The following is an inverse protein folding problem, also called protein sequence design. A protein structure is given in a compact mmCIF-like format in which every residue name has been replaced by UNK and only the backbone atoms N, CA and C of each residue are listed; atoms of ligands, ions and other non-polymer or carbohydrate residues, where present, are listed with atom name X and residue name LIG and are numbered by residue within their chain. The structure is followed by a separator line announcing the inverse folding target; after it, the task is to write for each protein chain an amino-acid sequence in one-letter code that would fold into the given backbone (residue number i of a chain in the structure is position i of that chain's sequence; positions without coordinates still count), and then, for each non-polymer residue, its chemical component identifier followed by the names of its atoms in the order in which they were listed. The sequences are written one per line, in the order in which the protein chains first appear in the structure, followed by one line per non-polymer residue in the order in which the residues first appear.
data_IF_375123540672
#
_entry.id   IF_375123540672
#
_cell.length_a   1.000
_cell.length_b   1.000
_cell.length_c   1.000
_cell.angle_alpha   90.00
_cell.angle_beta   90.00
_cell.angle_gamma   90.00
#
_symmetry.space_group_name_H-M   'P 1'
#
loop_
_entity.id
_entity.type
_entity.pdbx_description
1 polymer ?
#
# COMPACT_ATOMS: atom_id res chain seq x y z
N UNK A 1 -21.27 64.93 -33.53
CA UNK A 1 -20.49 64.41 -33.21
C UNK A 1 -21.11 63.89 -32.01
N UNK A 2 -21.76 62.84 -31.86
CA UNK A 2 -22.28 61.79 -31.41
C UNK A 2 -21.81 60.49 -30.63
N UNK A 3 -20.77 60.64 -29.99
CA UNK A 3 -20.14 59.61 -29.66
C UNK A 3 -21.08 58.52 -28.23
N UNK A 4 -21.80 57.67 -28.79
CA UNK A 4 -22.14 57.27 -28.01
C UNK A 4 -21.14 55.63 -27.69
N UNK A 5 -20.16 55.77 -26.72
CA UNK A 5 -19.49 54.71 -26.47
C UNK A 5 -20.68 53.84 -25.52
N UNK A 6 -21.26 52.71 -26.63
CA UNK A 6 -22.01 51.46 -25.87
C UNK A 6 -20.36 50.44 -25.08
N UNK A 7 -20.88 50.83 -23.33
CA UNK A 7 -19.93 50.24 -22.97
C UNK A 7 -20.44 48.67 -23.59
N UNK A 8 -19.81 47.45 -23.95
CA UNK A 8 -19.82 46.17 -24.45
C UNK A 8 -19.59 45.46 -23.40
N UNK A 9 -20.35 45.07 -22.19
CA UNK A 9 -20.52 44.63 -21.30
C UNK A 9 -20.34 43.09 -22.15
N UNK A 10 -19.12 42.74 -21.55
CA UNK A 10 -18.27 41.70 -22.13
C UNK A 10 -19.01 40.72 -21.00
N UNK A 11 -19.63 39.23 -21.81
CA UNK A 11 -20.46 38.67 -21.14
C UNK A 11 -19.19 37.70 -20.24
N UNK A 12 -20.20 38.25 -18.65
CA UNK A 12 -19.67 37.41 -17.66
C UNK A 12 -18.91 35.68 -17.76
N UNK A 13 -17.60 35.46 -17.70
CA UNK A 13 -17.66 34.18 -18.33
C UNK A 13 -18.64 33.30 -16.99
N UNK A 14 -19.59 32.46 -17.68
CA UNK A 14 -20.68 31.55 -16.97
C UNK A 14 -19.74 30.87 -16.10
N UNK A 15 -20.52 30.64 -15.00
CA UNK A 15 -19.78 30.32 -13.61
C UNK A 15 -18.97 28.69 -13.90
N UNK A 16 -18.07 28.19 -13.91
CA UNK A 16 -17.89 26.72 -14.49
C UNK A 16 -18.71 26.37 -13.69
N UNK A 17 -19.37 25.43 -14.31
CA UNK A 17 -20.08 23.90 -14.25
C UNK A 17 -20.06 23.45 -13.20
N UNK A 18 -19.90 22.95 -12.24
CA UNK A 18 -19.63 21.61 -11.46
C UNK A 18 -19.66 19.89 -12.71
N UNK A 19 -18.68 19.28 -12.89
CA UNK A 19 -18.84 17.94 -13.35
C UNK A 19 -18.15 16.85 -12.36
N UNK A 20 -18.44 15.87 -12.88
CA UNK A 20 -17.85 14.75 -12.42
C UNK A 20 -15.99 14.77 -13.22
N UNK A 21 -14.69 15.09 -12.69
CA UNK A 21 -13.79 15.32 -13.14
C UNK A 21 -12.52 14.05 -12.35
N UNK A 22 -11.86 13.94 -13.41
CA UNK A 22 -10.57 12.86 -12.96
C UNK A 22 -10.06 12.89 -12.31
N UNK A 23 -9.54 12.52 -10.67
CA UNK A 23 -8.75 13.13 -9.77
C UNK A 23 -7.86 12.34 -9.34
N UNK A 24 -8.14 11.12 -8.94
CA UNK A 24 -7.04 10.00 -9.04
C UNK A 24 -7.06 8.99 -10.22
N UNK A 25 -5.25 9.07 -10.74
CA UNK A 25 -5.04 8.19 -11.25
C UNK A 25 -4.95 6.44 -11.24
N UNK A 26 -5.34 5.56 -12.33
CA UNK A 26 -5.41 4.26 -12.13
C UNK A 26 -4.17 3.82 -11.00
N UNK A 27 -2.86 3.79 -10.99
CA UNK A 27 -2.03 3.29 -10.60
C UNK A 27 -1.93 3.18 -8.96
N UNK A 28 -2.81 4.78 -8.42
CA UNK A 28 -2.97 5.13 -7.16
C UNK A 28 -4.06 4.28 -6.47
N UNK A 29 -5.22 4.14 -7.60
CA UNK A 29 -6.34 3.33 -6.82
C UNK A 29 -5.72 1.56 -6.71
N UNK A 30 -5.29 1.78 -7.53
CA UNK A 30 -4.54 -0.07 -7.42
C UNK A 30 -3.92 0.09 -6.60
N UNK A 31 -2.56 0.61 -6.17
CA UNK A 31 -1.87 0.48 -5.28
C UNK A 31 -2.65 1.16 -3.91
N UNK A 32 -3.60 1.71 -4.11
CA UNK A 32 -4.48 1.60 -2.17
C UNK A 32 -4.93 0.20 -1.85
N UNK A 33 -5.81 0.02 -3.45
CA UNK A 33 -6.80 -1.42 -3.09
C UNK A 33 -5.74 -2.97 -2.59
N UNK A 34 -4.68 -2.81 -3.17
CA UNK A 34 -3.84 -3.70 -3.49
C UNK A 34 -3.33 -3.93 -2.12
N UNK A 35 -2.87 -2.60 -1.60
CA UNK A 35 -2.20 -2.20 -0.17
C UNK A 35 -3.09 -2.48 1.14
N UNK A 36 -4.35 -2.11 0.73
CA UNK A 36 -5.49 -2.74 1.19
C UNK A 36 -5.82 -4.17 1.75
N UNK A 37 -5.91 -4.40 0.76
CA UNK A 37 -6.15 -6.20 0.59
C UNK A 37 -5.18 -6.68 0.74
N UNK A 38 -3.53 -6.73 1.04
CA UNK A 38 -2.47 -7.33 1.40
C UNK A 38 -2.72 -7.18 2.91
N UNK A 39 -2.88 -5.78 3.67
CA UNK A 39 -2.70 -5.14 4.76
C UNK A 39 -4.07 -6.27 5.61
N UNK A 40 -4.99 -6.34 4.97
CA UNK A 40 -6.03 -7.30 5.94
C UNK A 40 -5.99 -8.56 5.99
N UNK A 41 -5.23 -9.27 4.58
CA UNK A 41 -5.01 -10.13 4.44
C UNK A 41 -3.87 -10.80 5.71
N UNK A 42 -3.00 -10.18 5.44
CA UNK A 42 -1.55 -10.23 6.33
C UNK A 42 -1.96 -10.08 8.15
N UNK A 43 -2.99 -8.83 7.93
CA UNK A 43 -3.65 -9.09 9.19
C UNK A 43 -4.54 -10.48 9.99
N UNK A 44 -5.47 -10.87 9.06
CA UNK A 44 -5.93 -12.31 9.12
C UNK A 44 -4.73 -13.57 9.11
N UNK A 45 -3.92 -13.62 8.51
CA UNK A 45 -2.60 -14.64 8.79
C UNK A 45 -1.91 -14.42 9.67
N UNK A 46 -1.91 -13.46 10.32
CA UNK A 46 -0.64 -12.91 11.45
C UNK A 46 -0.90 -14.10 12.84
N UNK A 47 0.03 -14.87 13.30
CA UNK A 47 -0.15 -15.85 14.38
C UNK A 47 -0.73 -17.08 14.06
N UNK A 48 -0.99 -17.33 12.76
CA UNK A 48 -2.04 -18.94 12.51
C UNK A 48 -0.58 -19.77 12.02
N UNK A 49 -0.28 -20.30 12.67
CA UNK A 49 0.68 -21.92 12.30
C UNK A 49 0.07 -22.37 10.48
N UNK A 50 0.98 -22.66 10.00
CA UNK A 50 0.45 -22.77 8.04
C UNK A 50 0.57 -21.63 7.53
N UNK A 51 -0.06 -20.56 8.25
CA UNK A 51 -0.47 -19.43 7.15
C UNK A 51 0.73 -18.42 7.24
N UNK A 52 1.73 -18.75 7.21
CA UNK A 52 3.04 -17.57 7.76
C UNK A 52 3.86 -17.14 6.28
N UNK A 53 4.09 -18.45 5.48
CA UNK A 53 4.03 -18.00 4.14
C UNK A 53 3.39 -17.12 3.00
N UNK A 54 1.91 -17.11 3.43
CA UNK A 54 1.09 -16.19 2.78
C UNK A 54 1.45 -14.87 3.58
N UNK A 55 1.63 -14.49 4.77
CA UNK A 55 1.97 -13.40 5.63
C UNK A 55 3.16 -13.15 5.41
N UNK A 56 4.08 -13.51 4.75
CA UNK A 56 5.48 -13.11 4.67
C UNK A 56 5.18 -12.40 3.05
N UNK A 57 4.38 -12.78 2.08
CA UNK A 57 4.52 -13.22 0.43
C UNK A 57 3.25 -11.62 0.71
N UNK A 58 2.44 -11.78 1.83
CA UNK A 58 1.70 -10.39 1.30
C UNK A 58 2.37 -8.86 2.48
N UNK A 59 3.02 -9.42 3.27
CA UNK A 59 4.06 -8.68 4.20
C UNK A 59 4.97 -7.79 2.37
N UNK A 60 5.91 -8.35 1.68
CA UNK A 60 6.62 -8.35 0.75
C UNK A 60 5.96 -7.53 -0.01
N UNK A 61 5.08 -7.51 -0.38
CA UNK A 61 3.71 -7.07 -1.70
C UNK A 61 3.62 -5.82 -0.90
N UNK A 62 3.37 -5.93 -0.04
CA UNK A 62 2.98 -4.26 0.80
C UNK A 62 4.56 -3.37 0.61
N UNK A 63 5.49 -4.11 0.68
CA UNK A 63 6.89 -3.33 0.59
C UNK A 63 7.39 -2.27 -0.56
N UNK A 64 7.05 -3.49 -1.53
CA UNK A 64 7.51 -3.73 -2.91
C UNK A 64 6.32 -2.48 -2.91
N UNK A 65 5.29 -2.31 -3.28
CA UNK A 65 3.86 -1.18 -3.07
C UNK A 65 4.29 0.48 -2.28
N UNK A 66 4.90 0.37 -1.60
CA UNK A 66 5.27 1.92 -0.56
C UNK A 66 6.60 1.97 -1.62
N UNK A 67 7.80 1.32 -1.89
CA UNK A 67 8.79 1.82 -3.02
C UNK A 67 8.14 2.25 -4.47
N UNK A 68 7.03 1.44 -4.72
CA UNK A 68 6.09 1.77 -5.84
C UNK A 68 5.71 3.52 -5.51
N UNK A 69 5.16 3.75 -4.89
CA UNK A 69 4.54 4.91 -4.05
C UNK A 69 5.19 5.95 -3.59
N UNK A 70 6.24 5.45 -2.80
CA UNK A 70 7.32 7.03 -2.95
C UNK A 70 7.99 7.04 -4.91
N UNK A 71 8.45 6.44 -5.39
CA UNK A 71 8.64 6.55 -6.55
C UNK A 71 7.74 7.38 -7.27
N UNK A 72 6.45 6.89 -7.48
CA UNK A 72 5.68 7.85 -8.09
C UNK A 72 4.91 8.88 -7.29
N UNK A 73 5.64 9.03 -6.36
CA UNK A 73 5.11 10.29 -5.76
C UNK A 73 5.89 11.28 -6.22
N UNK A 74 6.83 10.90 -6.83
CA UNK A 74 7.30 12.44 -7.48
C UNK A 74 7.49 12.49 -9.11
N UNK A 75 7.10 10.92 -9.50
CA UNK A 75 7.16 11.09 -10.95
C UNK A 75 5.63 11.17 -11.53
N UNK A 76 4.57 10.81 -10.55
CA UNK A 76 3.24 10.63 -10.98
C UNK A 76 1.79 11.68 -11.55
N UNK A 77 1.23 11.72 -11.62
CA UNK A 77 0.13 12.94 -11.89
C UNK A 77 -0.21 13.96 -10.98
N UNK A 78 -0.42 14.80 -11.20
CA UNK A 78 -0.90 15.97 -10.53
C UNK A 78 -1.28 15.84 -8.43
N UNK A 79 -2.57 15.04 -8.80
CA UNK A 79 -2.73 14.61 -6.93
C UNK A 79 -1.72 13.36 -6.61
N UNK A 80 -1.03 12.75 -7.31
CA UNK A 80 -0.44 11.89 -6.71
C UNK A 80 1.30 12.37 -6.24
N UNK A 81 1.19 13.27 -6.43
CA UNK A 81 2.88 13.78 -6.48
C UNK A 81 3.11 14.48 -5.01
N UNK A 82 3.97 14.12 -4.36
CA UNK A 82 4.42 14.76 -2.85
C UNK A 82 4.01 16.36 -2.71
N UNK A 83 4.58 16.61 -3.49
CA UNK A 83 4.89 18.51 -3.39
C UNK A 83 3.27 18.96 -3.84
N UNK A 84 2.55 18.66 -3.61
CA UNK A 84 1.03 18.53 -4.47
C UNK A 84 0.02 19.08 -3.08
N UNK A 85 0.78 18.19 -2.11
CA UNK A 85 -0.25 17.82 -1.31
C UNK A 85 0.62 17.82 0.40
N UNK A 86 1.73 17.94 0.69
CA UNK A 86 2.51 17.34 1.71
C UNK A 86 3.42 18.73 1.80
N UNK A 87 2.40 19.65 2.59
CA UNK A 87 2.79 21.35 2.72
C UNK A 87 4.10 21.17 3.79
N UNK A 88 4.69 22.14 3.79
CA UNK A 88 5.70 22.61 4.56
C UNK A 88 5.14 21.92 6.51
N UNK A 89 6.46 21.80 6.69
CA UNK A 89 5.92 21.10 8.43
C UNK A 89 5.30 22.26 9.39
N UNK A 90 5.66 23.67 9.11
CA UNK A 90 5.29 24.67 9.82
C UNK A 90 3.35 25.01 9.36
N UNK A 91 3.12 24.34 8.37
CA UNK A 91 1.66 24.59 7.78
C UNK A 91 0.76 23.59 7.86
N UNK A 92 1.43 22.30 8.65
CA UNK A 92 0.94 21.23 9.03
C UNK A 92 0.64 21.49 10.91
N UNK A 93 1.48 21.39 11.25
CA UNK A 93 1.58 21.98 12.48
C UNK A 93 0.07 23.62 12.77
N UNK A 94 0.66 24.34 11.97
CA UNK A 94 -0.55 25.40 11.98
C UNK A 94 -2.30 24.62 11.68
N UNK A 95 -2.51 23.89 10.84
CA UNK A 95 -3.28 23.09 10.74
C UNK A 95 -4.00 22.64 11.84
N UNK A 96 -3.10 21.48 12.12
CA UNK A 96 -3.31 20.65 13.29
C UNK A 96 -4.00 21.28 14.43
N UNK A 97 -3.11 22.66 14.91
CA UNK A 97 -3.28 23.52 16.14
C UNK A 97 -5.05 23.78 15.61
N UNK A 98 -5.15 24.52 14.53
CA UNK A 98 -6.10 25.26 13.93
C UNK A 98 -7.59 24.09 13.76
N UNK A 99 -7.24 22.65 13.68
CA UNK A 99 -8.00 21.83 13.67
C UNK A 99 -9.45 21.86 14.30
N UNK A 100 -9.32 22.39 15.64
CA UNK A 100 -10.95 22.35 16.23
C UNK A 100 -11.68 23.54 15.84
N UNK A 101 -10.92 24.94 15.31
CA UNK A 101 -11.77 26.36 14.87
C UNK A 101 -11.99 26.18 13.26
N UNK A 102 -11.31 25.15 12.34
CA UNK A 102 -11.78 25.98 10.80
C UNK A 102 -11.78 24.65 10.21
N UNK A 103 -12.09 24.00 9.81
CA UNK A 103 -12.88 22.84 9.10
C UNK A 103 -13.51 23.23 7.77
N UNK A 104 -13.52 24.90 7.00
CA UNK A 104 -14.18 24.88 6.19
C UNK A 104 -13.85 25.28 4.56
N UNK A 105 -12.44 24.61 4.69
CA UNK A 105 -12.02 24.73 2.99
C UNK A 105 -12.29 23.13 2.14
N UNK A 106 -12.75 23.56 1.27
CA UNK A 106 -12.96 22.17 0.17
C UNK A 106 -11.73 21.44 -0.20
N UNK A 107 -11.56 20.87 -0.30
CA UNK A 107 -10.21 19.76 -0.65
C UNK A 107 -10.17 18.82 -1.73
N UNK A 108 -10.15 19.14 -3.18
CA UNK A 108 -10.09 18.61 -4.17
C UNK A 108 -9.37 16.82 -3.91
N UNK A 109 -7.89 17.14 -3.91
CA UNK A 109 -7.10 15.99 -3.75
C UNK A 109 -6.91 15.84 -2.21
N UNK A 110 -6.24 15.80 -1.55
CA UNK A 110 -6.03 15.59 -0.07
C UNK A 110 -6.00 16.56 1.06
N UNK A 111 -6.95 16.83 2.30
CA UNK A 111 -6.77 17.19 3.09
C UNK A 111 -5.42 17.07 3.56
N UNK A 112 -4.88 18.39 4.59
CA UNK A 112 -3.63 17.82 5.04
C UNK A 112 -3.70 17.29 6.18
N UNK A 113 -4.62 17.03 6.82
CA UNK A 113 -4.44 15.85 7.81
C UNK A 113 -4.72 14.37 7.00
N UNK A 114 -5.39 14.29 6.14
CA UNK A 114 -5.24 12.98 4.97
C UNK A 114 -3.58 12.79 4.51
N UNK A 115 -3.13 14.20 4.45
CA UNK A 115 -1.88 13.87 3.86
C UNK A 115 -0.53 13.68 5.40
N UNK A 116 -0.83 13.87 6.28
CA UNK A 116 -0.21 13.59 7.59
C UNK A 116 -0.65 12.01 7.22
N UNK A 117 -1.68 11.41 7.34
CA UNK A 117 -1.96 9.81 7.63
C UNK A 117 -1.36 8.86 6.07
N UNK A 118 -1.23 9.53 4.89
CA UNK A 118 -0.71 9.13 4.32
C UNK A 118 0.82 8.76 4.39
N UNK A 119 1.69 10.03 4.75
CA UNK A 119 3.17 10.07 5.14
C UNK A 119 2.92 8.64 6.53
N UNK A 120 2.03 8.90 7.71
CA UNK A 120 2.64 7.78 8.76
C UNK A 120 1.72 6.25 8.07
N UNK A 121 1.20 6.22 7.41
CA UNK A 121 0.82 4.93 6.89
C UNK A 121 1.83 4.18 5.88
N UNK A 122 2.36 5.14 5.19
CA UNK A 122 3.72 4.65 4.16
C UNK A 122 4.88 4.39 5.04
N UNK A 123 5.05 5.10 6.07
CA UNK A 123 6.95 5.25 7.10
C UNK A 123 6.20 3.88 7.75
N UNK A 124 4.89 3.20 8.23
CA UNK A 124 4.41 2.48 9.53
C UNK A 124 5.00 1.27 9.00
N UNK A 125 4.28 1.41 7.33
CA UNK A 125 4.29 0.22 6.47
C UNK A 125 5.45 -0.36 6.28
N UNK A 126 6.37 0.62 5.53
CA UNK A 126 7.80 0.35 5.34
C UNK A 126 8.74 -0.13 6.76
N UNK A 127 8.05 0.60 7.63
CA UNK A 127 8.77 -0.02 8.95
C UNK A 127 8.19 -1.40 9.34
N UNK A 128 7.03 -2.02 9.16
CA UNK A 128 6.76 -3.28 9.64
C UNK A 128 7.29 -4.03 8.73
N UNK A 129 7.50 -4.03 7.33
CA UNK A 129 7.68 -4.70 6.29
C UNK A 129 9.52 -4.96 6.31
N UNK A 130 10.15 -3.84 6.81
CA UNK A 130 11.74 -3.75 6.76
C UNK A 130 12.06 -4.71 8.33
N UNK A 131 11.30 -4.65 9.56
CA UNK A 131 10.98 -5.45 10.53
C UNK A 131 10.89 -6.78 10.05
N UNK A 132 10.03 -7.05 9.36
CA UNK A 132 9.47 -8.39 9.28
C UNK A 132 10.33 -9.29 8.46
N UNK A 133 11.21 -8.55 7.16
CA UNK A 133 12.21 -9.21 6.78
C UNK A 133 13.63 -9.61 7.45
N UNK A 134 13.80 -8.49 8.67
CA UNK A 134 14.89 -8.65 9.37
C UNK A 134 14.48 -9.64 10.62
N UNK A 135 12.77 -10.11 10.65
CA UNK A 135 13.03 -11.17 12.11
C UNK A 135 13.03 -12.28 10.86
N UNK A 136 13.96 -12.89 9.98
CA UNK A 136 13.53 -13.53 9.32
C UNK A 136 14.57 -15.39 10.19
N UNK A 137 14.49 -16.20 9.46
CA UNK A 137 14.87 -17.16 9.81
C UNK A 137 16.12 -17.03 11.20
N UNK A 138 16.61 -16.34 11.02
CA UNK A 138 18.09 -16.22 11.98
C UNK A 138 17.14 -14.95 12.60
N UNK A 139 17.01 -15.82 14.14
CA UNK A 139 16.49 -14.63 15.20
C UNK A 139 17.82 -14.10 15.76
N UNK A 140 17.32 -13.20 15.57
CA UNK A 140 18.70 -11.81 16.34
C UNK A 140 18.59 -12.95 17.68
N UNK A 141 19.54 -12.58 18.44
CA UNK A 141 20.17 -13.56 19.77
C UNK A 141 18.99 -12.94 20.82
N UNK A 142 17.80 -11.44 20.80
CA UNK A 142 16.96 -11.03 21.72
C UNK A 142 15.92 -11.13 21.16
N UNK A 143 15.42 -11.23 19.79
CA UNK A 143 14.38 -11.02 19.07
C UNK A 143 13.78 -9.67 19.08
N UNK A 144 14.25 -9.07 19.03
CA UNK A 144 13.89 -7.55 19.10
C UNK A 144 13.44 -7.21 18.09
N UNK A 145 13.52 -7.36 16.52
CA UNK A 145 12.89 -7.58 15.27
C UNK A 145 11.57 -8.20 15.35
N UNK A 146 11.49 -8.81 15.47
CA UNK A 146 9.84 -9.33 15.99
C UNK A 146 8.77 -8.82 16.96
N UNK A 147 9.33 -8.35 17.94
CA UNK A 147 8.63 -7.09 19.08
C UNK A 147 8.43 -5.98 18.51
N UNK A 148 9.57 -5.60 17.34
CA UNK A 148 9.14 -4.29 16.48
C UNK A 148 8.21 -4.21 15.46
N UNK A 149 8.42 -5.56 14.86
CA UNK A 149 7.22 -5.67 13.96
C UNK A 149 5.65 -5.73 14.62
N UNK A 150 5.68 -6.52 15.42
CA UNK A 150 4.69 -6.48 16.03
C UNK A 150 3.61 -5.44 17.00
N UNK A 151 4.62 -4.66 17.42
CA UNK A 151 4.67 -3.16 17.52
C UNK A 151 4.30 -2.01 16.67
N UNK A 152 4.69 -2.37 15.33
CA UNK A 152 4.50 -1.74 14.20
C UNK A 152 3.27 -1.73 13.64
N UNK A 153 2.91 -3.19 13.61
CA UNK A 153 2.05 -3.63 13.04
C UNK A 153 0.79 -3.25 13.69
N UNK A 154 0.82 -3.29 15.23
CA UNK A 154 -0.43 -2.70 16.25
C UNK A 154 -0.83 -1.03 16.00
N UNK A 155 0.24 -0.36 16.02
CA UNK A 155 0.34 0.71 15.52
C UNK A 155 -0.30 1.30 14.09
N UNK A 156 -0.17 0.46 13.20
CA UNK A 156 -0.28 1.02 11.68
C UNK A 156 -2.19 0.45 11.52
N UNK A 157 -2.23 -0.84 12.61
CA UNK A 157 -3.63 -1.01 12.64
C UNK A 157 -4.59 -0.09 13.03
N UNK A 158 -4.23 0.42 14.46
CA UNK A 158 -4.67 1.89 15.08
C UNK A 158 -4.37 2.73 13.96
N UNK A 159 -3.63 2.82 13.13
CA UNK A 159 -3.54 4.61 12.35
C UNK A 159 -5.17 3.90 11.26
N UNK A 160 -5.16 2.52 10.56
CA UNK A 160 -5.90 2.44 9.47
C UNK A 160 -6.99 2.84 10.20
N UNK A 161 -7.42 2.50 11.35
CA UNK A 161 -9.03 2.29 12.02
C UNK A 161 -8.87 3.75 12.31
N UNK A 162 -8.14 4.38 12.38
CA UNK A 162 -8.38 6.12 12.66
C UNK A 162 -8.38 6.69 11.13
N UNK A 163 -8.21 6.03 9.81
CA UNK A 163 -7.98 6.52 9.23
C UNK A 163 -9.88 6.68 8.25
N UNK A 164 -9.90 5.27 8.50
CA UNK A 164 -11.17 4.65 8.22
C UNK A 164 -12.33 5.68 8.25
N UNK A 165 -12.32 5.92 10.13
CA UNK A 165 -13.09 6.52 10.75
C UNK A 165 -12.95 8.19 10.11
N UNK A 166 -11.45 8.82 9.70
CA UNK A 166 -11.50 10.23 9.33
C UNK A 166 -12.29 10.08 7.84
N UNK A 167 -11.98 8.64 7.05
CA UNK A 167 -13.33 9.21 5.36
C UNK A 167 -14.96 8.77 5.70
N UNK A 168 -15.31 8.80 6.70
CA UNK A 168 -16.95 8.33 7.19
C UNK A 168 -16.97 9.16 7.41
N UNK A 169 -15.86 9.71 8.01
CA UNK A 169 -16.56 11.22 8.76
C UNK A 169 -16.41 12.20 7.58
N UNK A 170 -15.22 12.28 6.63
CA UNK A 170 -15.33 13.17 5.85
C UNK A 170 -16.38 13.04 4.63
N UNK A 171 -17.00 11.69 4.72
CA UNK A 171 -17.88 11.45 3.70
C UNK A 171 -19.32 11.72 3.76
N UNK A 172 -19.71 12.22 5.24
CA UNK A 172 -20.92 12.44 5.67
C UNK A 172 -20.76 13.86 5.77
N UNK A 173 -19.76 14.80 6.17
CA UNK A 173 -19.12 16.38 5.83
C UNK A 173 -19.45 16.92 4.44
N UNK A 174 -18.70 15.60 3.38
CA UNK A 174 -18.74 16.48 2.24
C UNK A 174 -20.15 15.97 1.46
N UNK A 175 -20.86 14.86 1.89
CA UNK A 175 -21.66 14.59 1.02
C UNK A 175 -21.73 13.84 -0.06
N UNK A 176 -20.59 13.86 0.13
CA UNK A 176 -20.04 12.45 -1.01
C UNK A 176 -19.28 11.43 -0.55
N UNK A 177 -19.34 10.14 -1.44
CA UNK A 177 -18.64 8.74 -0.71
C UNK A 177 -17.04 9.13 -1.25
N UNK A 178 -16.15 9.16 -0.26
CA UNK A 178 -14.87 9.48 -0.38
C UNK A 178 -14.60 8.05 -0.63
N UNK A 179 -14.98 7.08 -0.16
CA UNK A 179 -14.27 5.38 -0.55
C UNK A 179 -15.29 5.31 -1.94
N UNK A 180 -16.00 5.55 -2.82
CA UNK A 180 -16.28 5.55 -3.84
C UNK A 180 -15.83 6.07 -5.13
N UNK A 181 -15.02 7.61 -4.59
CA UNK A 181 -14.33 8.27 -5.37
C UNK A 181 -12.87 7.79 -5.72
N UNK A 182 -12.33 7.05 -4.47
CA UNK A 182 -11.34 5.93 -4.76
C UNK A 182 -11.26 5.20 -5.61
N UNK A 183 -12.91 4.32 -6.08
CA UNK A 183 -12.95 3.14 -7.38
C UNK A 183 -12.91 3.77 -8.58
N UNK A 184 -13.54 5.05 -8.41
CA UNK A 184 -14.40 5.39 -9.71
C UNK A 184 -13.36 6.53 -10.21
N UNK A 185 -12.43 6.76 -9.83
CA UNK A 185 -11.31 8.18 -9.72
C UNK A 185 -11.38 9.56 -9.92
N UNK A 186 -13.25 9.12 -9.97
CA UNK A 186 -13.51 10.84 -10.23
C UNK A 186 -14.32 11.50 -8.81
N UNK A 187 -14.46 12.86 -8.92
CA UNK A 187 -15.00 13.49 -7.76
C UNK A 187 -15.82 14.61 -8.60
N UNK A 188 -16.57 15.90 -8.14
CA UNK A 188 -17.58 16.90 -8.13
C UNK A 188 -16.36 17.98 -8.44
N UNK A 189 -16.25 18.40 -9.40
CA UNK A 189 -15.12 19.47 -9.17
C UNK A 189 -14.97 20.48 -11.18
N UNK A 190 -14.17 21.23 -10.86
CA UNK A 190 -14.40 22.27 -12.35
C UNK A 190 -13.52 21.81 -13.06
N UNK A 191 -13.94 21.42 -14.82
CA UNK A 191 -12.56 20.89 -15.63
C UNK A 191 -11.22 21.37 -15.14
N UNK A 192 -11.05 22.12 -15.16
CA UNK A 192 -9.61 22.80 -14.92
C UNK A 192 -8.93 22.05 -13.62
N UNK A 193 -9.30 21.63 -12.75
CA UNK A 193 -8.97 20.44 -11.36
C UNK A 193 -8.82 18.77 -12.08
N UNK A 194 -9.03 18.23 -13.41
CA UNK A 194 -8.92 17.25 -13.84
C UNK A 194 -7.54 16.80 -14.13
N UNK A 195 -7.30 15.76 -14.12
CA UNK A 195 -6.03 15.35 -14.91
C UNK A 195 -6.00 14.78 -16.08
N UNK A 196 -4.68 14.89 -16.95
CA UNK A 196 -4.71 15.03 -18.23
C UNK A 196 -5.02 13.14 -18.26
N UNK A 197 -4.38 12.16 -17.80
CA UNK A 197 -4.82 10.84 -18.11
C UNK A 197 -4.60 10.00 -16.82
N UNK A 198 -5.80 8.55 -16.95
CA UNK A 198 -5.46 7.77 -15.77
C UNK A 198 -4.31 6.74 -15.51
N UNK A 199 -3.38 6.80 -16.84
CA UNK A 199 -2.12 6.01 -16.62
C UNK A 199 -2.28 4.42 -16.19
N UNK A 200 -2.86 4.25 -17.14
CA UNK A 200 -3.49 2.51 -17.18
C UNK A 200 -2.31 1.66 -17.20
N UNK A 201 -1.61 1.89 -18.40
CA UNK A 201 -0.63 0.62 -18.33
C UNK A 201 0.20 0.24 -17.30
N UNK A 202 0.50 1.49 -16.40
CA UNK A 202 1.57 1.72 -15.44
C UNK A 202 0.37 0.75 -14.24
N UNK A 203 -0.71 0.87 -14.22
CA UNK A 203 -1.78 -0.20 -13.16
C UNK A 203 -1.45 -1.67 -13.48
N UNK A 204 -1.49 -1.87 -14.93
CA UNK A 204 -1.40 -3.43 -15.45
C UNK A 204 -0.43 -3.61 -15.36
N UNK A 205 1.14 -3.13 -15.07
CA UNK A 205 2.22 -3.39 -14.93
C UNK A 205 2.54 -3.79 -13.81
N UNK A 206 1.94 -2.79 -12.46
CA UNK A 206 1.59 -2.83 -11.34
C UNK A 206 0.96 -4.43 -10.69
N UNK A 207 0.03 -4.84 -11.18
CA UNK A 207 -0.72 -5.71 -11.15
C UNK A 207 -0.25 -6.84 -11.81
N UNK A 208 0.48 -7.17 -13.22
CA UNK A 208 1.44 -8.21 -13.58
C UNK A 208 2.89 -8.11 -12.78
N UNK A 209 3.38 -7.57 -12.04
CA UNK A 209 4.40 -7.84 -10.98
C UNK A 209 3.95 -7.85 -9.87
N UNK A 210 3.18 -7.91 -9.49
CA UNK A 210 2.31 -8.17 -8.08
C UNK A 210 2.22 -10.04 -8.72
N UNK A 211 1.47 -9.98 -9.45
CA UNK A 211 1.25 -11.90 -9.82
C UNK A 211 2.37 -12.80 -10.55
N UNK A 212 3.06 -11.82 -10.62
CA UNK A 212 3.99 -12.57 -11.26
C UNK A 212 5.25 -13.01 -9.87
N UNK A 213 5.06 -11.83 -8.78
CA UNK A 213 5.60 -12.29 -7.73
C UNK A 213 5.61 -12.93 -7.08
N UNK A 214 3.68 -13.42 -6.66
CA UNK A 214 3.32 -14.35 -6.13
C UNK A 214 3.44 -15.90 -6.62
N UNK A 215 3.41 -15.94 -8.10
CA UNK A 215 3.87 -17.26 -8.54
C UNK A 215 5.14 -17.76 -8.81
N UNK A 216 6.30 -16.65 -8.65
CA UNK A 216 8.06 -16.87 -8.44
C UNK A 216 7.44 -17.58 -6.92
N UNK A 217 7.23 -16.90 -5.61
CA UNK A 217 7.05 -17.74 -4.34
C UNK A 217 6.24 -18.88 -4.33
N UNK A 218 5.54 -19.06 -4.85
CA UNK A 218 4.42 -20.19 -5.13
C UNK A 218 5.38 -20.90 -5.73
N UNK A 219 6.09 -20.93 -6.96
CA UNK A 219 6.60 -21.81 -7.86
C UNK A 219 7.48 -22.35 -6.91
N UNK A 220 8.62 -21.59 -5.90
CA UNK A 220 9.95 -21.80 -5.50
C UNK A 220 9.19 -22.94 -4.26
N UNK A 221 7.96 -22.18 -3.82
CA UNK A 221 7.29 -23.44 -2.42
C UNK A 221 7.25 -24.83 -3.01
N UNK A 222 6.92 -24.77 -4.25
CA UNK A 222 6.21 -26.23 -4.89
C UNK A 222 7.45 -27.13 -4.85
N UNK A 223 9.07 -26.43 -5.52
CA UNK A 223 10.30 -26.90 -5.88
C UNK A 223 10.85 -27.62 -4.61
N UNK A 224 11.26 -26.89 -3.48
CA UNK A 224 11.32 -27.12 -2.63
C UNK A 224 10.57 -28.20 -1.81
N UNK A 225 9.35 -28.48 -1.71
CA UNK A 225 8.33 -29.15 -1.22
C UNK A 225 8.91 -30.79 -2.22
N UNK A 226 8.65 -30.72 -3.29
CA UNK A 226 8.94 -31.80 -4.15
C UNK A 226 10.65 -32.41 -3.93
N UNK A 227 11.78 -31.42 -3.85
CA UNK A 227 12.78 -31.96 -3.37
C UNK A 227 12.99 -32.78 -1.91
N UNK A 228 12.07 -32.36 -1.17
CA UNK A 228 11.71 -33.10 0.03
C UNK A 228 11.18 -34.45 -0.04
N UNK A 229 10.22 -34.54 -0.79
CA UNK A 229 9.47 -35.52 -0.70
C UNK A 229 10.22 -36.88 -1.44
N UNK A 230 11.86 -35.99 -2.72
CA UNK A 230 12.36 -37.12 -2.99
C UNK A 230 13.47 -37.31 -2.47
N UNK A 231 13.89 -36.75 -1.66
CA UNK A 231 15.07 -36.91 -0.20
C UNK A 231 14.08 -38.26 0.66
N UNK A 232 12.97 -37.84 1.02
CA UNK A 232 12.26 -38.60 1.64
C UNK A 232 12.33 -40.41 1.28
N UNK A 233 11.95 -40.37 0.18
CA UNK A 233 11.99 -41.48 -0.98
C UNK A 233 13.09 -42.09 -0.69
N UNK A 234 14.08 -41.45 -1.47
CA UNK A 234 15.72 -41.71 -1.28
C UNK A 234 15.80 -42.24 0.12
N UNK A 235 15.34 -41.98 1.14
CA UNK A 235 15.65 -42.48 2.72
C UNK A 235 14.41 -43.61 3.07
N UNK A 236 13.95 -43.87 2.51
CA UNK A 236 12.84 -44.86 2.46
C UNK A 236 13.52 -46.14 1.66
N UNK A 237 14.16 -45.57 0.66
CA UNK A 237 14.61 -46.39 -0.67
C UNK A 237 16.05 -47.25 -0.21
N UNK A 238 16.72 -46.45 0.88
CA UNK A 238 17.99 -46.59 2.09
C UNK A 238 17.12 -47.51 2.81
N UNK A 239 17.25 -48.84 3.23
CA UNK A 239 16.64 -49.64 4.57
C UNK A 239 17.66 -50.29 4.54
N UNK A 240 18.41 -49.94 5.91
CA UNK A 240 19.15 -50.87 7.05
C UNK A 240 20.36 -51.85 5.72
N UNK A 241 21.04 -51.30 4.63
CA UNK A 241 22.30 -52.24 3.52
C UNK A 241 23.42 -51.81 4.41
N UNK A 242 23.39 -50.70 4.37
CA UNK A 242 24.55 -50.05 4.65
C UNK A 242 25.15 -49.77 5.94
N UNK A 243 24.36 -50.54 7.13
CA UNK A 243 24.69 -50.66 8.79
C UNK A 243 25.27 -52.42 8.49
N UNK A 244 24.92 -52.97 7.80
CA UNK A 244 25.10 -54.38 7.78
C UNK A 244 26.64 -54.18 7.52
N UNK A 245 27.01 -53.91 6.16
CA UNK A 245 28.72 -54.15 5.37
C UNK A 245 29.15 -53.47 6.43
N UNK A 246 28.94 -52.94 7.43
CA UNK A 246 30.45 -52.54 7.88
C UNK A 246 30.12 -53.41 9.74
N UNK A 247 29.16 -54.40 9.67
CA UNK A 247 29.80 -55.82 10.83
C UNK A 247 30.07 -56.85 10.25
N UNK A 248 31.03 -56.91 9.34
CA UNK A 248 32.00 -58.30 9.12
C UNK A 248 32.61 -58.36 10.39
N UNK A 249 32.41 -59.64 11.17
CA UNK A 249 33.31 -59.80 12.38
C UNK A 249 34.55 -60.83 11.85
N UNK A 250 35.60 -59.72 11.67
CA UNK A 250 36.99 -59.95 11.13
C UNK A 250 37.50 -60.99 12.83
N UNK A 251 37.29 -62.09 12.94
CA UNK A 251 37.88 -63.06 13.94
C UNK A 251 39.05 -64.21 13.21
N UNK A 252 40.17 -64.21 14.03
CA UNK A 252 41.16 -65.21 13.87
C UNK A 252 42.42 -64.14 13.19
N UNK A 253 43.23 -64.00 14.06
CA UNK A 253 44.30 -64.77 14.62
C UNK A 253 45.45 -64.30 15.71
#
# INVERSE_FOLDING_TARGET
MNTNAESRSLPLPEPPGFERVLVWDAPLRVFHWLMAACFAGACLTAGREGWRDLHQTLGYTMGGLVVFRIAWGFAGTRYARFANFVRGPGEIAAYLRRMPRGWGRRHIGHSPAGAVAIIALLLLTLATAVSGWASGDKPTADGWWQEFHEGAALAMLALVGLHIAGIVFGSWRAGENLARSMISGTKLGVPSEAIRSACYSVALLMLAAAAGFWGYQWAGAATVAASREQLREEAREQPASTIEARREPGDND
#
